data_IF_184567133361
#
_entry.id   IF_184567133361
#
_cell.length_a   1.000
_cell.length_b   1.000
_cell.length_c   1.000
_cell.angle_alpha   90.00
_cell.angle_beta   90.00
_cell.angle_gamma   90.00
#
_symmetry.space_group_name_H-M   'P 1'
#
loop_
_entity.id
_entity.type
_entity.pdbx_description
1 polymer ?
#
# COMPACT_ATOMS: atom_id res chain seq x y z
N UNK A 1 -34.94 6.40 -5.60
CA UNK A 1 -34.30 6.57 -4.32
C UNK A 1 -32.98 6.28 -4.40
N UNK A 2 -32.19 7.20 -4.79
CA UNK A 2 -30.52 6.63 -4.78
C UNK A 2 -30.16 6.86 -3.13
N UNK A 3 -29.27 5.79 -2.93
CA UNK A 3 -27.88 5.76 -1.69
C UNK A 3 -26.85 6.20 -2.04
N UNK A 4 -26.11 7.33 -1.16
CA UNK A 4 -24.86 7.41 -1.38
C UNK A 4 -24.11 7.13 -0.13
N UNK A 5 -23.50 6.46 -0.35
CA UNK A 5 -22.30 6.12 1.17
C UNK A 5 -20.95 7.41 0.57
N UNK A 6 -20.63 7.83 1.00
CA UNK A 6 -19.36 8.93 1.67
C UNK A 6 -18.55 8.13 2.70
N UNK A 7 -17.32 8.51 2.08
CA UNK A 7 -15.97 7.78 2.93
C UNK A 7 -14.77 8.69 2.60
N UNK A 8 -13.96 8.55 3.89
CA UNK A 8 -12.88 9.64 3.73
C UNK A 8 -11.72 8.47 3.47
N UNK A 9 -11.13 9.53 2.50
CA UNK A 9 -10.15 9.05 1.76
C UNK A 9 -8.62 9.05 2.59
N UNK A 10 -8.57 9.42 3.36
CA UNK A 10 -7.36 9.88 3.99
C UNK A 10 -6.02 8.85 4.15
N UNK A 11 -6.77 7.37 4.71
CA UNK A 11 -5.44 6.90 4.75
C UNK A 11 -4.69 6.03 3.32
N UNK A 12 -5.88 6.53 1.96
CA UNK A 12 -5.34 6.25 0.71
C UNK A 12 -4.54 7.28 -0.04
N UNK A 13 -3.99 8.76 0.49
CA UNK A 13 -3.45 9.42 0.22
C UNK A 13 -4.32 10.37 -0.68
N UNK A 14 -5.84 10.43 -0.37
CA UNK A 14 -6.59 10.68 -0.68
C UNK A 14 -6.84 9.86 -2.37
N UNK A 15 -6.18 9.18 -2.51
CA UNK A 15 -6.15 7.99 -4.14
C UNK A 15 -7.02 6.86 -3.57
N UNK A 16 -8.50 6.70 -4.71
CA UNK A 16 -9.68 5.50 -4.37
C UNK A 16 -8.69 4.71 -5.00
N UNK A 17 -8.15 5.02 -5.91
CA UNK A 17 -7.43 3.85 -6.47
C UNK A 17 -6.18 2.72 -6.17
N UNK A 18 -6.16 2.74 -4.97
CA UNK A 18 -5.99 1.62 -4.00
C UNK A 18 -6.81 0.75 -3.38
N UNK A 19 -8.10 1.25 -4.02
CA UNK A 19 -9.37 0.31 -3.39
C UNK A 19 -9.79 -0.42 -4.49
N UNK A 20 -9.93 -1.84 -4.20
CA UNK A 20 -10.05 -2.10 -5.73
C UNK A 20 -11.50 -3.34 -5.46
N UNK A 21 -12.06 -3.66 -4.12
CA UNK A 21 -13.69 -4.01 -4.34
C UNK A 21 -14.58 -3.24 -2.92
N UNK A 22 -15.50 -3.51 -3.20
CA UNK A 22 -16.53 -2.81 -2.37
C UNK A 22 -16.60 -4.30 -1.40
N UNK A 23 -16.96 -4.50 -0.13
CA UNK A 23 -17.53 -5.24 0.83
C UNK A 23 -18.60 -4.60 1.58
N UNK A 24 -19.54 -5.46 1.77
CA UNK A 24 -21.09 -4.76 2.39
C UNK A 24 -21.15 -6.03 3.07
N UNK A 25 -21.06 -6.05 4.94
CA UNK A 25 -21.37 -6.53 5.46
C UNK A 25 -22.27 -6.63 6.62
N UNK A 26 -23.06 -7.31 7.39
CA UNK A 26 -23.93 -7.55 8.51
C UNK A 26 -23.37 -6.36 9.56
N UNK A 27 -22.28 -6.45 9.92
CA UNK A 27 -22.48 -5.61 11.07
C UNK A 27 -22.60 -4.04 10.83
N UNK A 28 -22.81 -3.78 12.32
CA UNK A 28 -22.98 -2.54 12.58
C UNK A 28 -21.64 -2.41 14.04
N UNK A 29 -20.97 -1.37 13.83
CA UNK A 29 -19.90 -1.16 14.77
C UNK A 29 -20.36 -1.62 16.35
N UNK A 30 -20.98 -2.07 16.92
CA UNK A 30 -21.82 -2.56 18.25
C UNK A 30 -21.59 -3.98 18.63
N UNK A 31 -21.20 -4.83 17.28
CA UNK A 31 -21.32 -6.58 18.18
C UNK A 31 -20.24 -6.89 18.49
N UNK A 32 -20.31 -7.05 19.92
CA UNK A 32 -19.22 -7.85 20.77
C UNK A 32 -18.62 -8.76 20.20
N UNK A 33 -18.89 -9.88 19.13
CA UNK A 33 -17.63 -10.94 19.13
C UNK A 33 -16.88 -10.15 17.63
N UNK A 34 -17.36 -8.87 17.04
CA UNK A 34 -16.58 -8.48 15.86
C UNK A 34 -16.82 -9.32 14.63
N UNK A 35 -18.13 -10.30 14.27
CA UNK A 35 -18.43 -11.35 12.98
C UNK A 35 -19.37 -10.47 12.72
N UNK A 36 -18.36 -9.86 11.00
CA UNK A 36 -19.32 -9.24 10.19
C UNK A 36 -19.63 -10.64 8.98
N UNK A 37 -20.46 -11.06 8.75
CA UNK A 37 -20.73 -11.71 7.28
C UNK A 37 -20.60 -10.73 6.37
N UNK A 38 -19.66 -11.15 5.17
CA UNK A 38 -19.85 -11.04 3.80
C UNK A 38 -21.21 -10.96 3.67
N UNK A 39 -22.39 -9.51 2.88
CA UNK A 39 -23.29 -9.54 2.35
C UNK A 39 -23.25 -9.75 0.20
N UNK A 40 -22.15 -8.59 -0.05
CA UNK A 40 -21.62 -8.92 -1.00
C UNK A 40 -20.45 -8.17 -1.38
N UNK A 41 -19.58 -9.23 -2.07
CA UNK A 41 -18.45 -7.79 -2.96
C UNK A 41 -18.66 -7.58 -4.15
N UNK A 42 -18.09 -6.13 -4.51
CA UNK A 42 -17.76 -5.77 -5.75
C UNK A 42 -16.74 -5.75 -6.71
N UNK A 43 -16.37 -5.58 -7.13
CA UNK A 43 -14.83 -5.33 -7.95
C UNK A 43 -15.40 -3.80 -8.32
N UNK A 44 -14.16 -2.92 -8.50
CA UNK A 44 -14.15 -1.36 -8.50
C UNK A 44 -13.52 -1.09 -9.72
N UNK A 45 -13.94 -0.66 -10.91
CA UNK A 45 -13.34 -0.02 -11.97
C UNK A 45 -13.13 0.87 -11.90
N UNK A 46 -12.21 1.95 -11.86
CA UNK A 46 -11.53 3.54 -11.65
C UNK A 46 -12.01 4.08 -12.76
N UNK A 47 -12.57 5.06 -13.19
CA UNK A 47 -12.62 5.61 -14.71
C UNK A 47 -11.28 6.80 -14.46
N UNK A 48 -10.65 6.63 -13.53
CA UNK A 48 -9.35 7.73 -12.85
C UNK A 48 -8.11 6.85 -12.83
N UNK A 49 -7.50 7.68 -13.20
CA UNK A 49 -6.16 6.56 -13.33
C UNK A 49 -5.49 7.20 -11.53
N UNK A 50 -4.38 6.32 -11.53
CA UNK A 50 -3.75 6.70 -9.81
C UNK A 50 -3.28 7.67 -9.97
N UNK A 51 -2.81 8.34 -8.41
CA UNK A 51 -2.59 9.82 -8.79
C UNK A 51 -0.99 9.68 -8.52
N UNK A 52 0.00 8.89 -8.50
CA UNK A 52 1.47 8.27 -9.38
C UNK A 52 1.43 7.30 -10.73
N UNK A 53 0.93 8.11 -11.78
CA UNK A 53 0.92 6.57 -12.50
C UNK A 53 1.89 6.57 -12.90
N UNK A 54 3.11 7.14 -13.02
CA UNK A 54 4.28 6.79 -14.04
C UNK A 54 5.27 6.35 -12.43
N UNK A 55 4.93 6.15 -11.33
CA UNK A 55 5.84 5.65 -10.00
C UNK A 55 6.34 4.20 -10.55
N UNK A 56 7.72 4.10 -10.48
CA UNK A 56 8.37 3.09 -11.15
C UNK A 56 9.82 2.73 -10.15
N UNK A 57 10.03 2.01 -9.02
CA UNK A 57 10.85 1.54 -8.54
C UNK A 57 12.35 0.99 -9.31
N UNK A 58 13.27 1.74 -8.35
CA UNK A 58 14.74 1.54 -9.39
C UNK A 58 15.50 0.39 -8.24
N UNK A 59 16.04 -0.67 -8.02
CA UNK A 59 17.35 -0.67 -7.06
C UNK A 59 18.22 -0.52 -7.50
N UNK A 60 19.32 0.35 -6.78
CA UNK A 60 20.44 0.97 -7.21
C UNK A 60 21.62 0.31 -6.32
N UNK A 61 20.74 -0.71 -5.58
CA UNK A 61 21.58 -1.67 -4.35
C UNK A 61 21.52 -1.68 -3.00
N UNK A 62 22.01 -2.20 -2.30
CA UNK A 62 22.08 -1.67 -0.76
C UNK A 62 23.04 -0.39 -0.25
N UNK A 63 22.52 -0.55 0.80
CA UNK A 63 22.89 1.16 1.13
C UNK A 63 22.58 0.47 2.66
N UNK A 64 23.56 1.93 3.72
CA UNK A 64 24.14 1.68 5.12
C UNK A 64 22.71 1.15 5.88
N UNK A 65 21.69 2.02 5.59
CA UNK A 65 20.41 1.43 6.58
C UNK A 65 18.87 1.67 5.69
N UNK A 66 19.23 0.06 4.24
CA UNK A 66 18.85 -0.32 3.53
C UNK A 66 19.22 -1.99 2.76
N UNK A 67 19.50 -2.53 3.59
CA UNK A 67 20.08 -3.84 3.35
C UNK A 67 19.13 -5.33 3.18
N UNK A 68 17.85 -4.80 3.22
CA UNK A 68 16.90 -6.09 2.64
C UNK A 68 17.09 -6.31 1.19
N UNK A 69 16.26 -7.32 1.16
CA UNK A 69 16.32 -8.17 -0.29
C UNK A 69 15.12 -7.75 -0.71
N UNK A 70 15.46 -7.51 -2.55
CA UNK A 70 14.83 -7.20 -3.84
C UNK A 70 14.01 -8.09 -4.69
N UNK A 71 12.92 -8.71 -4.17
CA UNK A 71 12.29 -9.38 -5.36
C UNK A 71 12.00 -8.19 -7.00
N UNK A 72 12.45 -9.17 -7.69
CA UNK A 72 12.15 -8.62 -9.34
C UNK A 72 11.69 -9.95 -10.22
N UNK A 73 10.56 -8.88 -10.76
CA UNK A 73 10.17 -9.39 -11.89
C UNK A 73 10.21 -9.21 -12.90
N UNK A 74 10.31 -9.59 -14.18
CA UNK A 74 10.47 -8.66 -15.51
C UNK A 74 11.68 -7.66 -15.33
N UNK A 75 12.41 -7.67 -15.20
CA UNK A 75 13.50 -6.83 -14.78
C UNK A 75 13.52 -5.59 -14.23
N UNK A 76 12.22 -5.85 -13.22
CA UNK A 76 11.56 -4.33 -12.30
C UNK A 76 11.85 -4.91 -10.85
N UNK A 77 11.96 -4.34 -9.70
CA UNK A 77 11.21 -4.63 -8.35
C UNK A 77 10.02 -4.90 -8.46
N UNK A 78 9.75 -5.58 -7.87
CA UNK A 78 8.25 -5.46 -7.29
C UNK A 78 7.77 -6.04 -5.64
N UNK A 79 9.07 -6.40 -4.83
CA UNK A 79 8.85 -6.04 -3.35
C UNK A 79 10.26 -5.85 -3.01
N UNK A 80 10.21 -5.58 -1.59
CA UNK A 80 11.11 -5.39 -0.37
C UNK A 80 11.20 -6.05 0.66
N UNK A 81 11.87 -6.89 1.35
CA UNK A 81 11.82 -7.33 2.20
C UNK A 81 12.31 -6.81 3.20
N UNK A 82 12.26 -6.47 4.61
CA UNK A 82 12.99 -5.37 5.42
C UNK A 82 14.10 -6.44 5.93
N UNK A 83 15.43 -5.60 5.73
CA UNK A 83 16.40 -6.30 7.12
C UNK A 83 16.20 -5.57 8.32
N UNK A 84 16.95 -5.38 9.27
CA UNK A 84 17.59 -5.73 10.42
C UNK A 84 18.17 -4.04 10.41
N UNK A 85 17.59 -3.03 10.70
CA UNK A 85 17.91 -1.42 10.88
C UNK A 85 17.72 -0.71 9.76
N UNK A 86 17.06 -1.24 8.72
CA UNK A 86 16.20 -0.65 7.59
C UNK A 86 15.38 0.75 8.05
N UNK A 87 15.91 1.84 7.39
CA UNK A 87 15.22 3.30 7.68
C UNK A 87 14.52 3.49 6.36
N UNK A 88 13.52 3.89 6.54
CA UNK A 88 12.31 4.11 5.17
C UNK A 88 12.91 5.08 4.08
N UNK A 89 13.65 6.44 4.42
CA UNK A 89 13.93 6.88 3.65
C UNK A 89 15.14 6.52 3.04
N UNK A 90 15.84 6.09 3.46
CA UNK A 90 17.30 5.06 2.82
C UNK A 90 16.64 3.71 1.87
N UNK A 91 15.22 2.86 2.29
CA UNK A 91 14.95 1.96 1.43
C UNK A 91 14.52 2.54 0.54
N UNK A 92 13.70 3.65 0.95
CA UNK A 92 13.56 4.36 -0.36
C UNK A 92 13.99 5.23 -1.73
N UNK A 93 14.96 5.65 -1.10
CA UNK A 93 16.36 6.26 -1.95
C UNK A 93 17.16 5.37 -2.36
N UNK A 94 17.11 4.03 -1.64
CA UNK A 94 18.06 2.82 -2.86
C UNK A 94 17.18 2.43 -3.83
N UNK A 95 15.89 2.62 -3.57
CA UNK A 95 14.51 2.15 -4.58
C UNK A 95 14.43 3.67 -5.78
N UNK A 96 15.18 4.67 -5.83
CA UNK A 96 14.60 5.24 -6.53
C UNK A 96 13.32 6.01 -6.05
N UNK A 97 13.23 5.83 -5.61
CA UNK A 97 11.77 6.29 -4.82
C UNK A 97 12.03 7.70 -3.36
N UNK A 98 11.39 8.75 -2.85
CA UNK A 98 10.96 9.27 -1.76
C UNK A 98 10.31 8.24 -0.72
N UNK A 99 10.13 8.75 0.68
CA UNK A 99 9.26 8.02 1.86
C UNK A 99 8.06 8.32 1.50
N UNK A 100 7.32 9.37 0.88
CA UNK A 100 5.73 9.10 0.98
C UNK A 100 5.79 8.55 -0.48
N UNK A 101 6.28 8.37 -1.39
CA UNK A 101 6.27 7.41 -2.94
C UNK A 101 6.22 5.68 -2.40
N UNK A 102 6.90 5.21 -1.07
CA UNK A 102 7.13 4.32 -0.51
C UNK A 102 5.81 3.57 0.14
N UNK A 103 5.92 4.90 0.84
CA UNK A 103 4.33 4.83 1.57
C UNK A 103 2.94 4.73 0.63
N UNK A 104 3.26 5.56 -0.56
CA UNK A 104 2.11 5.82 -1.20
C UNK A 104 1.74 4.26 -1.86
N UNK A 105 2.71 3.75 -1.97
CA UNK A 105 2.48 2.02 -2.54
C UNK A 105 2.21 0.72 -1.73
N UNK A 106 2.00 1.57 -0.24
CA UNK A 106 1.77 1.10 0.96
C UNK A 106 0.98 1.41 1.71
N UNK A 107 -0.41 1.87 1.27
CA UNK A 107 -1.43 2.40 2.00
C UNK A 107 -1.64 1.88 3.23
N UNK A 108 -1.80 0.54 3.25
CA UNK A 108 -2.28 0.30 4.71
C UNK A 108 -1.66 0.14 5.96
N UNK A 109 -0.27 0.42 5.37
CA UNK A 109 1.08 0.67 6.69
C UNK A 109 0.59 2.21 7.45
N UNK A 110 -0.22 2.95 6.92
CA UNK A 110 -0.77 4.24 7.63
C UNK A 110 0.70 5.20 7.59
N UNK A 111 0.15 6.45 7.31
CA UNK A 111 1.24 7.51 7.11
C UNK A 111 2.06 7.74 8.87
N UNK A 112 1.67 6.87 9.67
CA UNK A 112 2.51 7.19 11.26
C UNK A 112 3.73 6.28 11.32
N UNK A 113 3.47 5.26 10.58
CA UNK A 113 4.53 4.27 11.00
C UNK A 113 6.03 4.45 10.00
N UNK A 114 6.51 4.95 10.77
CA UNK A 114 8.24 5.92 9.79
C UNK A 114 9.18 5.02 9.88
N UNK A 115 8.65 3.50 11.11
CA UNK A 115 9.44 2.31 11.04
C UNK A 115 8.97 1.22 10.29
N UNK A 116 10.14 0.59 9.82
CA UNK A 116 9.93 -0.78 9.01
C UNK A 116 9.88 -1.77 10.17
N UNK A 117 8.69 -2.58 9.54
CA UNK A 117 9.54 -4.12 10.65
C UNK A 117 10.17 -5.29 10.12
N UNK A 118 11.11 -5.94 10.67
CA UNK A 118 12.47 -6.87 9.85
C UNK A 118 11.13 -7.50 9.69
N UNK A 119 11.15 -8.31 8.74
CA UNK A 119 10.84 -9.29 7.69
C UNK A 119 9.63 -9.17 7.08
N UNK A 120 9.07 -7.78 6.71
CA UNK A 120 7.75 -7.20 6.65
C UNK A 120 8.34 -6.92 5.02
N UNK A 121 7.09 -7.42 4.16
CA UNK A 121 7.28 -7.42 2.88
C UNK A 121 6.63 -6.12 2.24
N UNK A 122 7.65 -5.15 1.74
CA UNK A 122 6.95 -3.60 1.06
C UNK A 122 6.89 -3.58 -0.34
N UNK A 123 5.43 -3.65 -0.41
CA UNK A 123 4.62 -3.56 -2.35
C UNK A 123 5.92 -2.27 -2.84
N UNK A 124 6.32 -2.64 -3.80
CA UNK A 124 6.90 -1.69 -5.13
C UNK A 124 6.60 -1.33 -6.53
N UNK A 125 4.50 -1.49 -6.26
CA UNK A 125 3.89 -1.61 -7.71
C UNK A 125 3.01 -0.92 -7.51
N UNK A 126 2.25 -0.28 -8.63
CA UNK A 126 0.82 0.30 -8.44
C UNK A 126 0.02 -0.59 -8.42
N UNK A 127 0.14 -1.95 -9.10
CA UNK A 127 -1.29 -2.89 -9.36
C UNK A 127 -0.98 -3.81 -7.87
N UNK A 128 0.15 -3.71 -7.04
CA UNK A 128 -0.39 -4.48 -5.50
C UNK A 128 -0.05 -3.66 -4.47
N UNK A 129 -0.76 -2.21 -4.90
CA UNK A 129 -1.26 -1.49 -3.46
C UNK A 129 -1.76 -1.62 -3.02
#
# INVERSE_FOLDING_TARGET
>A
MNFEGRWGLSTFDDDPTAIDQLVLTTSTFADPDCAADVLAIADIDWSIDPQRPDLVAVDSGPRAAAQGEVSIADGQPTAYTVAPNDLVPDVAARLGLDADDLLYLNPLRGHSNEMLIVGEELNLTLAGR
#
